data_IF_543752072160
#
_entry.id   IF_543752072160
#
_cell.length_a   1.000
_cell.length_b   1.000
_cell.length_c   1.000
_cell.angle_alpha   90.00
_cell.angle_beta   90.00
_cell.angle_gamma   90.00
#
_symmetry.space_group_name_H-M   'P 1'
#
loop_
_entity.id
_entity.type
_entity.pdbx_description
1 polymer ?
#
# COMPACT_ATOMS: atom_id res chain seq x y z
N UNK A 1 87.59 -8.09 -1.80
CA UNK A 1 86.65 -8.74 -0.98
C UNK A 1 85.24 -7.89 -0.50
N UNK A 2 84.17 -7.81 -0.60
CA UNK A 2 82.62 -8.44 0.09
C UNK A 2 82.48 -7.15 1.65
N UNK A 3 81.65 -6.68 2.08
CA UNK A 3 80.37 -6.65 1.28
C UNK A 3 79.35 -5.79 2.26
N UNK A 4 78.56 -5.04 1.91
CA UNK A 4 77.18 -4.39 2.70
C UNK A 4 77.11 -3.58 3.81
N UNK A 5 76.03 -2.60 3.01
CA UNK A 5 75.05 -1.91 4.02
C UNK A 5 75.31 -1.01 4.81
N UNK A 6 74.61 0.11 4.88
CA UNK A 6 73.28 1.09 5.21
C UNK A 6 72.59 2.28 4.92
N UNK A 7 72.25 2.39 3.81
CA UNK A 7 70.71 3.21 4.62
C UNK A 7 70.71 4.97 4.92
N UNK A 8 70.46 5.44 3.72
CA UNK A 8 69.51 6.58 4.25
C UNK A 8 69.34 7.33 2.64
N UNK A 9 68.68 7.39 2.04
CA UNK A 9 67.71 8.24 0.98
C UNK A 9 66.81 8.76 0.90
N UNK A 10 66.10 9.60 0.71
CA UNK A 10 64.91 10.44 0.95
C UNK A 10 64.03 10.20 -0.60
N UNK A 11 62.80 9.71 0.17
CA UNK A 11 62.06 9.79 -0.73
C UNK A 11 61.18 10.87 -0.73
N UNK A 12 61.18 11.78 -2.41
CA UNK A 12 61.02 12.94 -2.35
C UNK A 12 59.03 12.32 -3.16
N UNK A 13 58.30 12.46 -2.19
CA UNK A 13 56.70 12.70 -2.09
C UNK A 13 56.50 13.50 -3.20
N UNK A 14 56.02 12.64 -4.47
CA UNK A 14 55.04 13.27 -5.32
C UNK A 14 53.60 13.93 -4.75
N UNK A 15 53.33 14.97 -4.40
CA UNK A 15 51.92 15.28 -4.34
C UNK A 15 51.41 15.41 -5.71
N UNK A 16 50.47 14.49 -6.11
CA UNK A 16 49.52 14.20 -7.42
C UNK A 16 47.82 15.06 -6.88
N UNK A 17 47.33 15.71 -7.28
CA UNK A 17 46.31 16.05 -6.85
C UNK A 17 45.50 15.01 -6.85
N UNK A 18 45.04 14.08 -5.93
CA UNK A 18 43.79 13.59 -6.01
C UNK A 18 42.38 14.35 -6.87
N UNK A 19 42.18 14.26 -8.14
CA UNK A 19 40.94 14.54 -8.49
C UNK A 19 39.78 13.88 -7.98
N UNK A 20 39.41 14.18 -7.13
CA UNK A 20 37.88 13.43 -6.30
C UNK A 20 37.05 13.37 -7.87
N UNK A 21 36.97 12.55 -8.63
CA UNK A 21 36.09 12.29 -9.83
C UNK A 21 34.77 12.16 -9.04
N UNK A 22 34.17 13.22 -9.06
CA UNK A 22 33.07 13.39 -8.21
C UNK A 22 31.78 12.31 -8.85
N UNK A 23 31.16 10.92 -8.22
CA UNK A 23 30.16 10.38 -8.40
C UNK A 23 29.30 11.64 -9.25
N UNK A 24 28.95 10.43 -10.37
CA UNK A 24 27.35 11.40 -10.96
C UNK A 24 26.74 11.39 -10.32
N UNK A 25 25.46 12.06 -10.10
CA UNK A 25 24.74 12.10 -9.37
C UNK A 25 23.86 11.04 -9.68
N UNK A 26 22.95 10.42 -8.84
CA UNK A 26 22.32 8.93 -9.36
C UNK A 26 20.95 9.57 -9.90
N UNK A 27 20.37 8.82 -11.19
CA UNK A 27 19.59 9.74 -11.66
C UNK A 27 17.82 9.05 -11.12
N UNK A 28 17.25 9.60 -10.45
CA UNK A 28 15.53 9.15 -10.12
C UNK A 28 14.78 8.11 -10.79
N UNK A 29 15.47 8.86 -12.00
CA UNK A 29 14.10 8.08 -13.16
C UNK A 29 15.03 6.67 -13.47
N UNK A 30 16.12 6.15 -13.19
CA UNK A 30 16.64 4.94 -13.38
C UNK A 30 16.33 4.17 -12.38
N UNK A 31 15.91 4.31 -11.17
CA UNK A 31 14.87 3.44 -10.11
C UNK A 31 13.60 2.78 -10.78
N UNK A 32 12.70 3.72 -11.35
CA UNK A 32 11.59 3.59 -11.75
C UNK A 32 11.88 2.68 -13.56
N UNK A 33 12.62 2.78 -13.93
CA UNK A 33 13.28 1.68 -15.29
C UNK A 33 13.95 0.89 -15.11
N UNK A 34 14.46 0.18 -14.04
CA UNK A 34 15.19 -0.78 -13.87
C UNK A 34 14.69 -2.64 -14.31
N UNK A 35 15.63 -3.12 -14.88
CA UNK A 35 14.51 -4.52 -15.29
C UNK A 35 14.94 -5.50 -14.50
N UNK A 36 15.72 -5.01 -13.30
CA UNK A 36 16.28 -6.01 -12.45
C UNK A 36 16.30 -5.90 -10.92
N UNK A 37 15.91 -6.46 -9.68
CA UNK A 37 15.82 -6.12 -8.11
C UNK A 37 17.34 -5.35 -7.91
N UNK A 38 18.20 -6.09 -8.45
CA UNK A 38 19.74 -5.89 -8.28
C UNK A 38 20.20 -4.23 -8.77
N UNK A 39 20.25 -3.89 -10.12
CA UNK A 39 20.24 -2.66 -10.63
C UNK A 39 18.77 -1.56 -9.78
N UNK A 40 17.93 -1.84 -9.35
CA UNK A 40 16.84 -0.91 -8.85
C UNK A 40 17.15 -1.00 -7.30
N UNK A 41 17.80 -1.73 -6.49
CA UNK A 41 18.24 -1.63 -5.12
C UNK A 41 19.56 -1.04 -5.27
N UNK A 42 20.74 -1.09 -6.24
CA UNK A 42 21.58 -0.29 -6.39
C UNK A 42 21.23 1.19 -6.40
N UNK A 43 20.31 1.34 -7.70
CA UNK A 43 20.29 2.67 -7.42
C UNK A 43 19.39 3.40 -6.09
N UNK A 44 18.64 3.08 -5.74
CA UNK A 44 18.05 3.35 -4.40
C UNK A 44 18.75 3.62 -3.28
N UNK A 45 20.34 2.60 -3.39
CA UNK A 45 20.75 3.08 -2.02
C UNK A 45 21.65 4.25 -2.71
N UNK A 46 22.12 4.30 -4.01
CA UNK A 46 22.54 5.48 -4.59
C UNK A 46 21.92 6.84 -3.89
N UNK A 47 20.63 6.62 -4.12
CA UNK A 47 19.49 7.80 -4.50
C UNK A 47 19.30 8.12 -2.53
N UNK A 48 18.86 7.48 -1.62
CA UNK A 48 19.47 7.21 -0.05
C UNK A 48 21.00 8.00 0.21
N UNK A 49 21.94 7.71 0.04
CA UNK A 49 22.89 8.65 0.26
C UNK A 49 23.20 9.58 -0.31
N UNK A 50 22.12 10.25 -1.32
CA UNK A 50 22.30 11.72 -2.31
C UNK A 50 21.45 12.27 -1.25
N UNK A 51 20.02 11.67 -0.94
CA UNK A 51 19.64 12.37 -0.20
C UNK A 51 19.62 13.63 0.89
N UNK A 52 20.65 13.42 1.97
CA UNK A 52 20.86 15.02 2.67
C UNK A 52 20.98 16.12 1.92
N UNK A 53 21.07 15.63 0.67
CA UNK A 53 21.96 16.84 -0.29
C UNK A 53 20.98 17.25 -1.70
N UNK A 54 19.72 16.17 -2.00
CA UNK A 54 19.09 16.58 -3.00
C UNK A 54 17.73 15.85 -2.85
N UNK A 55 16.76 16.77 -3.24
CA UNK A 55 15.43 16.51 -2.29
C UNK A 55 14.77 15.88 -3.76
N UNK A 56 15.05 15.41 -4.94
CA UNK A 56 14.53 14.66 -6.12
C UNK A 56 15.19 13.30 -5.53
N UNK A 57 16.24 12.92 -4.99
CA UNK A 57 17.09 11.83 -4.44
C UNK A 57 15.97 11.37 -3.42
N UNK A 58 15.80 12.50 -2.35
CA UNK A 58 14.36 12.30 -1.42
C UNK A 58 13.24 11.50 -1.42
N UNK A 59 12.61 12.24 -2.53
CA UNK A 59 11.57 11.65 -3.23
C UNK A 59 11.84 10.63 -3.93
N UNK A 60 12.73 10.17 -4.96
CA UNK A 60 12.53 9.04 -5.71
C UNK A 60 13.33 7.85 -5.00
N UNK A 61 13.80 7.84 -3.63
CA UNK A 61 14.28 6.88 -2.42
C UNK A 61 12.43 6.59 -1.37
N UNK A 62 12.20 7.62 -1.49
CA UNK A 62 10.56 7.23 -0.30
C UNK A 62 10.03 6.88 -1.48
N UNK A 63 9.65 6.90 -2.69
CA UNK A 63 8.89 6.44 -3.41
C UNK A 63 9.50 4.88 -4.21
N UNK A 64 10.48 4.79 -4.12
CA UNK A 64 11.32 3.28 -4.35
C UNK A 64 10.96 2.00 -3.16
N UNK A 65 11.12 3.13 -2.21
CA UNK A 65 10.73 2.21 -0.69
C UNK A 65 9.61 1.46 -0.25
N UNK A 66 8.34 2.76 -0.89
CA UNK A 66 6.96 2.07 -1.47
C UNK A 66 7.15 0.88 -2.11
N UNK A 67 7.89 0.95 -3.22
CA UNK A 67 7.18 -0.18 -4.22
C UNK A 67 8.13 -1.45 -3.70
N UNK A 68 9.22 -1.60 -2.90
CA UNK A 68 10.12 -2.33 -2.79
C UNK A 68 8.95 -3.18 -1.52
N UNK A 69 8.16 -1.99 -0.44
CA UNK A 69 7.45 -2.89 0.08
C UNK A 69 6.34 -3.61 -0.42
N UNK A 70 5.68 -3.37 -1.62
CA UNK A 70 4.79 -4.30 -2.14
C UNK A 70 5.71 -5.70 -2.58
N UNK A 71 6.66 -5.35 -3.32
CA UNK A 71 7.26 -6.11 -3.21
C UNK A 71 7.73 -7.54 -2.54
N UNK A 72 7.79 -6.86 -1.15
CA UNK A 72 8.07 -7.54 0.46
C UNK A 72 6.38 -8.50 0.30
N UNK A 73 5.99 -8.21 0.11
CA UNK A 73 4.07 -8.96 0.37
C UNK A 73 4.27 -9.36 -0.71
N UNK A 74 4.27 -9.20 -2.40
CA UNK A 74 3.83 -10.13 -3.13
C UNK A 74 4.95 -11.14 -3.08
N UNK A 75 5.97 -11.04 -2.88
CA UNK A 75 7.44 -12.31 -3.04
C UNK A 75 6.94 -13.56 -2.14
N UNK A 76 6.56 -12.52 -0.78
CA UNK A 76 5.49 -13.73 0.34
C UNK A 76 5.08 -14.14 0.20
N UNK A 77 4.04 -13.57 -0.71
CA UNK A 77 2.66 -14.06 -1.27
C UNK A 77 3.16 -15.34 -2.20
N UNK A 78 3.41 -15.21 -3.14
CA UNK A 78 4.49 -15.74 -4.50
C UNK A 78 5.39 -17.08 -3.88
N UNK A 79 6.15 -17.24 -2.59
CA UNK A 79 7.12 -18.25 -2.02
C UNK A 79 5.80 -19.41 -1.81
N UNK A 80 4.97 -18.66 -1.23
CA UNK A 80 4.00 -19.86 -0.42
C UNK A 80 2.74 -20.23 -0.88
N UNK A 81 2.57 -20.08 -2.67
CA UNK A 81 1.71 -20.07 -3.60
C UNK A 81 0.47 -19.78 -3.39
N UNK A 82 0.29 -18.84 -3.16
CA UNK A 82 -0.75 -17.36 -2.84
C UNK A 82 -1.95 -17.66 -3.98
N UNK A 83 -2.77 -17.96 -3.93
CA UNK A 83 -3.90 -18.18 -4.71
C UNK A 83 -5.23 -17.04 -4.47
N UNK A 84 -4.87 -15.81 -4.98
CA UNK A 84 -6.20 -14.99 -4.54
C UNK A 84 -7.61 -14.74 -5.09
N UNK A 85 -8.26 -15.55 -4.20
CA UNK A 85 -9.89 -15.54 -4.62
C UNK A 85 -10.18 -13.94 -5.39
N UNK A 86 -10.78 -14.13 -6.69
CA UNK A 86 -11.09 -13.03 -7.45
C UNK A 86 -12.31 -11.83 -6.52
N UNK A 87 -12.79 -12.27 -5.14
CA UNK A 87 -14.01 -11.35 -5.12
C UNK A 87 -13.11 -11.64 -3.78
N UNK A 88 -11.77 -11.65 -3.05
CA UNK A 88 -11.39 -10.89 -1.88
C UNK A 88 -11.46 -9.43 -1.73
N UNK A 89 -12.12 -9.58 -0.48
CA UNK A 89 -12.36 -7.83 -0.13
C UNK A 89 -11.12 -6.97 0.45
N UNK A 90 -10.00 -7.71 0.90
CA UNK A 90 -8.80 -7.05 1.79
C UNK A 90 -8.11 -6.89 0.17
N UNK A 91 -7.49 -5.47 0.58
CA UNK A 91 -6.51 -5.05 -0.70
C UNK A 91 -5.16 -5.32 -0.52
N UNK A 92 -4.89 -6.03 0.29
CA UNK A 92 -3.25 -6.75 1.17
C UNK A 92 -3.69 -7.68 0.05
N UNK A 93 -4.44 -8.69 0.18
CA UNK A 93 -4.59 -10.35 -0.58
C UNK A 93 -5.07 -9.97 -1.98
N UNK A 94 -4.68 -9.08 -2.79
CA UNK A 94 -5.56 -8.48 -3.99
C UNK A 94 -4.12 -8.54 -5.26
N UNK A 95 -3.26 -8.73 -4.96
CA UNK A 95 -1.95 -8.45 -5.89
C UNK A 95 -1.68 -9.54 -6.57
N UNK A 96 -1.88 -9.34 -7.84
CA UNK A 96 -2.06 -10.75 -8.71
C UNK A 96 -0.84 -11.36 -8.93
N UNK A 97 -0.40 -11.96 -7.89
CA UNK A 97 0.83 -12.65 -7.53
C UNK A 97 1.22 -14.05 -8.70
N UNK A 98 2.02 -14.46 -9.40
CA UNK A 98 1.89 -15.49 -10.13
C UNK A 98 2.03 -16.94 -9.58
N UNK A 99 1.93 -17.33 -10.31
CA UNK A 99 1.39 -18.97 -9.46
C UNK A 99 2.50 -19.47 -9.96
N UNK A 100 3.38 -19.92 -8.56
CA UNK A 100 4.48 -20.89 -7.88
C UNK A 100 3.97 -22.44 -7.94
N UNK A 101 4.80 -23.17 -9.02
CA UNK A 101 4.75 -24.45 -8.86
C UNK A 101 5.19 -25.02 -7.73
N UNK A 102 6.27 -24.81 -7.22
CA UNK A 102 6.76 -25.32 -6.15
C UNK A 102 6.62 -24.69 -4.70
N UNK A 103 5.70 -24.19 -4.04
CA UNK A 103 5.48 -23.28 -3.18
C UNK A 103 6.27 -24.10 -1.51
N UNK A 104 6.52 -23.33 -0.92
CA UNK A 104 7.71 -23.47 0.14
C UNK A 104 5.97 -23.46 1.70
N UNK A 105 6.64 -24.31 2.46
CA UNK A 105 5.47 -24.41 3.75
C UNK A 105 5.45 -23.59 4.38
N UNK A 106 4.12 -23.00 4.59
CA UNK A 106 3.94 -21.51 5.73
C UNK A 106 2.99 -21.70 6.36
N UNK A 107 4.32 -21.22 7.68
CA UNK A 107 3.61 -20.84 9.09
C UNK A 107 2.71 -19.41 9.53
N UNK A 108 2.00 -19.47 10.66
CA UNK A 108 1.65 -18.69 10.83
C UNK A 108 2.66 -17.09 11.21
N UNK A 109 3.54 -17.77 12.23
CA UNK A 109 4.68 -17.03 12.83
C UNK A 109 5.63 -15.86 11.24
N UNK A 110 5.72 -17.34 10.40
CA UNK A 110 6.11 -16.95 8.81
C UNK A 110 5.34 -15.91 8.50
N UNK A 111 3.50 -15.85 8.45
CA UNK A 111 3.30 -14.69 7.89
C UNK A 111 2.82 -13.64 8.30
N UNK A 112 2.94 -13.87 9.58
CA UNK A 112 3.26 -12.10 10.19
C UNK A 112 4.51 -11.63 10.13
N UNK A 113 5.42 -12.30 9.89
CA UNK A 113 6.85 -12.19 9.76
C UNK A 113 7.10 -11.11 8.43
N UNK A 114 5.79 -11.65 7.21
CA UNK A 114 6.32 -11.16 5.74
C UNK A 114 5.44 -9.71 6.45
N UNK A 115 3.99 -9.63 6.97
CA UNK A 115 3.39 -8.08 7.20
C UNK A 115 4.10 -7.40 7.65
N UNK A 116 5.11 -7.67 8.98
CA UNK A 116 5.65 -6.86 9.64
C UNK A 116 6.90 -6.32 8.77
N UNK A 117 7.84 -6.86 7.57
CA UNK A 117 8.64 -6.94 6.73
C UNK A 117 7.88 -5.77 5.65
N UNK A 118 6.77 -6.11 5.47
CA UNK A 118 5.88 -5.19 4.66
C UNK A 118 5.98 -3.66 5.40
N UNK A 119 5.18 -3.86 6.30
CA UNK A 119 4.77 -2.43 7.58
C UNK A 119 6.00 -2.17 7.60
N UNK A 120 7.23 -2.24 7.90
CA UNK A 120 8.42 -1.86 8.50
C UNK A 120 9.14 -1.00 7.19
N UNK A 121 8.77 -1.58 6.19
CA UNK A 121 9.35 -1.02 4.70
C UNK A 121 8.46 0.38 4.48
N UNK A 122 7.22 0.29 4.61
CA UNK A 122 6.29 1.56 4.38
C UNK A 122 6.91 2.61 5.06
N UNK A 123 7.03 2.20 6.52
CA UNK A 123 7.44 2.86 7.27
C UNK A 123 8.53 4.14 6.83
N UNK A 124 9.83 3.61 6.55
CA UNK A 124 10.75 3.89 5.95
C UNK A 124 10.57 4.94 4.69
N UNK A 125 9.57 4.57 3.89
CA UNK A 125 9.14 4.98 2.93
C UNK A 125 8.34 6.14 3.16
N UNK A 126 7.52 6.06 4.68
CA UNK A 126 6.58 7.33 4.69
C UNK A 126 7.68 8.74 5.29
N UNK A 127 8.15 7.96 6.08
CA UNK A 127 9.70 8.91 6.81
C UNK A 127 10.89 9.64 5.98
N UNK A 128 10.69 8.79 4.69
CA UNK A 128 11.75 9.64 3.97
C UNK A 128 10.93 10.58 2.76
N UNK A 129 9.68 10.32 2.75
CA UNK A 129 8.75 10.95 1.51
C UNK A 129 8.49 12.75 2.72
N UNK A 130 8.12 12.11 3.86
CA UNK A 130 7.93 13.24 4.82
C UNK A 130 9.22 13.96 5.11
N UNK A 131 10.26 14.01 4.55
CA UNK A 131 11.51 14.53 4.75
C UNK A 131 11.86 15.28 3.57
N UNK A 132 11.22 15.25 2.10
CA UNK A 132 11.14 16.25 1.15
C UNK A 132 10.83 17.46 1.40
N UNK A 133 11.58 18.40 1.92
CA UNK A 133 11.40 20.39 1.62
C UNK A 133 9.88 20.46 1.44
N UNK A 134 9.31 21.13 2.10
CA UNK A 134 7.99 22.01 1.51
C UNK A 134 7.85 22.87 0.22
N UNK A 135 8.83 23.32 0.02
CA UNK A 135 9.32 24.18 -1.00
C UNK A 135 9.82 23.10 -2.20
N UNK A 136 10.71 22.33 -2.62
CA UNK A 136 11.42 21.42 -3.40
C UNK A 136 10.42 21.30 -4.49
N UNK A 137 11.24 21.79 -5.60
CA UNK A 137 10.37 21.85 -7.06
C UNK A 137 11.10 20.22 -7.20
N UNK A 138 9.49 19.32 -7.75
CA UNK A 138 9.98 18.52 -7.88
C UNK A 138 9.29 17.93 -9.03
N UNK A 139 9.82 16.88 -10.38
CA UNK A 139 9.17 16.26 -11.00
C UNK A 139 10.24 15.28 -11.80
N UNK A 140 9.54 14.31 -11.63
CA UNK A 140 9.99 13.07 -12.07
C UNK A 140 9.21 11.90 -13.24
N UNK A 141 9.71 12.02 -14.24
CA UNK A 141 8.92 11.30 -15.19
C UNK A 141 8.87 9.76 -14.93
N UNK A 142 7.48 9.20 -14.34
CA UNK A 142 7.84 7.96 -14.58
C UNK A 142 6.55 7.05 -15.40
N UNK A 143 7.71 6.25 -16.53
CA UNK A 143 6.65 5.18 -17.76
C UNK A 143 5.92 4.24 -16.20
N UNK A 144 4.59 3.98 -16.28
CA UNK A 144 4.12 2.57 -16.04
C UNK A 144 4.09 1.35 -16.56
N UNK A 145 4.44 1.66 -17.40
CA UNK A 145 4.51 0.11 -18.63
C UNK A 145 6.10 -0.16 -18.18
N UNK A 146 6.89 0.68 -17.25
CA UNK A 146 8.34 0.09 -16.71
C UNK A 146 8.55 0.40 -15.29
N UNK A 147 7.63 0.94 -14.92
CA UNK A 147 7.49 0.83 -13.16
C UNK A 147 7.43 -0.36 -12.80
N UNK A 148 7.74 -1.00 -12.52
CA UNK A 148 7.40 -2.79 -11.65
C UNK A 148 7.96 -3.09 -10.32
N UNK A 149 7.69 -4.19 -10.15
CA UNK A 149 8.21 -5.00 -8.71
C UNK A 149 8.06 -6.42 -9.28
N UNK A 150 9.45 -6.94 -8.83
CA UNK A 150 9.13 -8.36 -9.16
C UNK A 150 8.43 -9.27 -8.13
N UNK A 151 7.14 -9.69 -8.92
CA UNK A 151 6.16 -10.50 -7.92
C UNK A 151 6.66 -12.02 -7.94
N UNK A 152 7.10 -12.39 -8.52
CA UNK A 152 7.78 -14.50 -8.54
C UNK A 152 8.96 -14.49 -7.90
N UNK A 153 9.69 -13.22 -7.46
CA UNK A 153 11.03 -13.15 -6.52
C UNK A 153 12.02 -14.16 -7.55
N UNK A 154 12.12 -14.11 -9.02
CA UNK A 154 13.01 -14.51 -9.66
C UNK A 154 14.36 -13.31 -9.93
N UNK A 155 14.49 -12.00 -9.25
CA UNK A 155 15.67 -10.94 -9.40
C UNK A 155 14.91 -10.49 -10.82
N UNK A 156 13.85 -10.66 -11.85
CA UNK A 156 13.89 -9.61 -12.77
C UNK A 156 12.94 -8.73 -12.39
N UNK A 157 12.46 -8.01 -13.28
CA UNK A 157 11.24 -7.29 -13.65
C UNK A 157 10.79 -7.18 -14.43
N UNK A 158 10.21 -8.36 -15.32
CA UNK A 158 8.85 -8.56 -16.26
C UNK A 158 8.40 -7.69 -16.90
N UNK A 159 7.64 -6.88 -18.05
CA UNK A 159 6.65 -6.51 -18.39
C UNK A 159 5.77 -6.32 -17.86
N UNK A 160 5.09 -7.72 -17.93
CA UNK A 160 3.59 -7.96 -16.98
C UNK A 160 3.86 -7.92 -15.57
N UNK A 161 5.25 -7.54 -14.55
CA UNK A 161 5.21 -7.00 -13.33
C UNK A 161 4.86 -5.37 -13.28
N UNK A 162 4.57 -5.46 -14.59
CA UNK A 162 4.96 -3.82 -14.26
C UNK A 162 3.84 -2.79 -13.85
N UNK A 163 3.37 -1.80 -13.06
CA UNK A 163 2.09 -1.33 -12.67
C UNK A 163 1.16 -1.39 -13.35
N UNK A 164 1.29 -0.56 -15.19
CA UNK A 164 0.22 -1.15 -15.96
C UNK A 164 -0.11 -2.74 -16.29
N UNK A 165 0.28 -3.46 -16.31
CA UNK A 165 0.12 -4.67 -15.91
C UNK A 165 -1.06 -4.49 -14.76
N UNK A 166 0.15 -4.62 -13.34
CA UNK A 166 -0.90 -5.14 -12.22
C UNK A 166 -2.33 -4.54 -12.22
N UNK A 167 -2.38 -3.07 -12.39
CA UNK A 167 -3.66 -2.71 -12.44
C UNK A 167 -4.29 -2.74 -13.72
N UNK A 168 -4.06 -3.30 -14.99
CA UNK A 168 -5.15 -4.18 -15.85
C UNK A 168 -5.63 -5.19 -15.04
N UNK A 169 -4.70 -5.69 -14.61
CA UNK A 169 -4.95 -7.21 -14.27
C UNK A 169 -6.09 -7.05 -12.92
N UNK A 170 -6.22 -6.19 -12.10
CA UNK A 170 -7.24 -5.76 -11.32
C UNK A 170 -8.14 -5.09 -11.32
N UNK A 171 -8.69 -4.80 -12.32
CA UNK A 171 -9.49 -3.75 -13.03
C UNK A 171 -10.77 -4.58 -13.53
N UNK A 172 -10.70 -5.99 -14.10
CA UNK A 172 -11.35 -7.18 -14.35
C UNK A 172 -11.93 -6.83 -15.63
N UNK A 173 -11.03 -7.00 -16.67
CA UNK A 173 -11.90 -7.29 -18.03
C UNK A 173 -11.51 -6.24 -19.33
N UNK A 174 -10.91 -5.36 -19.28
CA UNK A 174 -10.54 -4.40 -20.38
C UNK A 174 -9.08 -4.92 -20.44
N UNK A 175 -8.76 -5.68 -21.54
CA UNK A 175 -7.28 -5.31 -22.24
C UNK A 175 -7.11 -4.17 -22.33
N UNK A 176 -5.72 -3.62 -21.99
CA UNK A 176 -5.49 -2.31 -22.41
C UNK A 176 -5.46 -2.04 -23.99
N UNK A 177 -6.40 -1.25 -23.77
CA UNK A 177 -7.27 -0.79 -25.27
C UNK A 177 -5.10 -0.34 -26.10
N UNK A 178 -5.18 -1.12 -26.76
CA UNK A 178 -4.13 -1.10 -27.97
C UNK A 178 -3.91 0.83 -28.35
N UNK A 179 -4.89 1.77 -28.52
CA UNK A 179 -4.69 3.01 -28.32
C UNK A 179 -4.71 3.92 -27.10
N UNK A 180 -4.02 3.13 -25.84
CA UNK A 180 -4.38 3.62 -24.78
C UNK A 180 -3.44 4.63 -24.67
N UNK A 181 -3.55 6.00 -24.32
CA UNK A 181 -2.58 7.12 -24.29
C UNK A 181 -1.30 6.41 -23.23
N UNK A 182 -0.22 7.10 -23.79
CA UNK A 182 1.25 7.10 -22.72
C UNK A 182 1.12 7.19 -20.99
N UNK A 183 1.38 6.01 -20.72
CA UNK A 183 1.36 5.71 -19.51
C UNK A 183 2.44 6.76 -18.66
N UNK A 184 2.78 7.83 -19.29
CA UNK A 184 3.87 8.50 -18.80
C UNK A 184 3.30 9.59 -17.89
N UNK A 185 3.75 9.53 -16.62
CA UNK A 185 3.37 10.68 -15.85
C UNK A 185 4.34 11.20 -15.49
N UNK A 186 4.78 12.92 -15.10
CA UNK A 186 5.18 13.66 -14.34
C UNK A 186 5.20 13.36 -12.55
N UNK A 187 5.75 12.73 -12.05
CA UNK A 187 5.42 12.64 -10.91
C UNK A 187 6.20 13.96 -9.98
N UNK A 188 5.16 14.87 -8.95
CA UNK A 188 5.65 15.82 -8.59
C UNK A 188 5.31 15.94 -7.18
N UNK A 189 5.76 17.20 -6.07
CA UNK A 189 5.40 17.12 -4.89
C UNK A 189 3.89 16.47 -4.57
N UNK A 190 2.39 17.04 -4.67
CA UNK A 190 1.81 16.70 -4.79
C UNK A 190 1.46 15.08 -4.57
N UNK A 191 1.90 14.37 -5.71
CA UNK A 191 1.85 13.01 -5.78
C UNK A 191 2.75 12.43 -4.73
N UNK A 192 4.16 13.18 -4.26
CA UNK A 192 4.64 12.56 -3.16
C UNK A 192 4.18 12.57 -1.49
N UNK A 193 2.68 13.68 -1.63
CA UNK A 193 2.10 13.66 -0.50
C UNK A 193 1.08 12.48 -0.55
N UNK A 194 0.51 12.26 -1.66
CA UNK A 194 -0.53 11.12 -2.37
C UNK A 194 0.38 9.67 -1.40
N UNK A 195 1.40 9.68 -2.10
CA UNK A 195 2.55 8.21 -1.89
C UNK A 195 2.25 7.96 -0.65
N UNK A 196 2.67 9.08 0.18
CA UNK A 196 2.89 8.94 1.46
C UNK A 196 1.69 8.72 2.86
N UNK A 197 0.65 9.34 1.95
CA UNK A 197 -0.69 8.95 2.80
C UNK A 197 -1.51 7.77 2.09
N UNK A 198 -1.13 7.32 0.94
CA UNK A 198 -1.09 5.40 0.96
C UNK A 198 -0.42 4.74 1.50
N UNK A 199 0.88 4.67 1.89
CA UNK A 199 1.76 4.32 2.90
C UNK A 199 0.96 4.39 4.49
N UNK A 200 0.67 5.59 4.83
CA UNK A 200 0.24 5.47 6.12
C UNK A 200 -1.43 4.28 6.20
N UNK A 201 -2.14 4.35 4.98
CA UNK A 201 -3.08 3.95 4.87
C UNK A 201 -2.99 2.27 4.80
N UNK A 202 -1.70 1.56 4.04
CA UNK A 202 -1.69 0.46 4.13
C UNK A 202 -0.92 -0.05 5.84
N UNK A 203 -0.01 0.65 6.08
CA UNK A 203 0.71 1.03 7.16
C UNK A 203 -0.58 0.33 8.30
N UNK A 204 -2.04 1.72 8.62
CA UNK A 204 -2.63 0.99 9.66
C UNK A 204 -3.33 0.08 9.33
N UNK A 205 -4.08 -1.05 7.86
CA UNK A 205 -4.22 -2.03 7.97
C UNK A 205 -3.10 -3.70 8.17
N UNK A 206 -2.16 -3.16 7.60
CA UNK A 206 -1.07 -4.15 8.04
C UNK A 206 -1.24 -4.15 9.91
N UNK A 207 -1.13 -2.83 10.76
CA UNK A 207 -1.08 -2.64 11.96
C UNK A 207 -2.15 -3.81 12.74
N UNK A 208 -3.45 -3.34 11.98
CA UNK A 208 -5.06 -3.99 12.50
C UNK A 208 -4.46 -5.60 12.51
N UNK A 209 -3.67 -6.01 11.59
CA UNK A 209 -4.07 -7.41 11.77
C UNK A 209 -2.60 -7.90 12.36
N UNK A 210 -1.77 -7.50 12.50
CA UNK A 210 -0.37 -7.54 13.51
C UNK A 210 -0.80 -7.40 14.65
N UNK A 211 -1.44 -6.48 15.36
CA UNK A 211 -2.61 -6.22 16.57
C UNK A 211 -3.33 -7.19 17.32
N UNK A 212 -3.57 -8.40 16.61
CA UNK A 212 -4.66 -9.49 17.11
C UNK A 212 -3.50 -10.66 16.60
N UNK A 213 -4.02 -11.76 17.41
CA UNK A 213 -3.72 -13.37 17.34
C UNK A 213 -4.86 -13.71 16.65
N UNK A 214 -4.27 -14.42 14.78
CA UNK A 214 -5.26 -14.95 13.86
C UNK A 214 -4.76 -15.89 13.68
N UNK A 215 -3.67 -16.84 14.55
CA UNK A 215 -4.18 -18.15 14.40
C UNK A 215 -4.69 -19.00 14.10
N UNK A 216 -5.78 -18.83 14.91
CA UNK A 216 -6.94 -19.61 14.10
C UNK A 216 -7.44 -19.65 13.45
N UNK A 217 -7.80 -18.65 12.87
CA UNK A 217 -7.90 -17.91 11.23
C UNK A 217 -7.24 -18.27 10.62
N UNK A 218 -6.14 -18.30 10.74
CA UNK A 218 -4.70 -19.10 9.72
C UNK A 218 -4.83 -20.66 9.79
N UNK A 219 -4.51 -20.89 10.71
CA UNK A 219 -4.52 -22.71 10.86
C UNK A 219 -5.91 -23.26 10.57
N UNK A 220 -6.81 -22.36 10.66
CA UNK A 220 -8.32 -23.23 10.21
C UNK A 220 -8.54 -22.81 8.85
N UNK A 221 -8.25 -21.43 7.99
CA UNK A 221 -9.15 -21.32 7.15
C UNK A 221 -7.92 -20.50 5.65
N UNK A 222 -6.70 -20.41 6.08
CA UNK A 222 -5.53 -19.69 5.11
C UNK A 222 -5.25 -20.80 4.21
N UNK A 223 -5.52 -22.82 4.37
CA UNK A 223 -5.28 -23.50 2.95
C UNK A 223 -6.30 -22.58 2.11
N UNK A 224 -7.20 -21.61 2.09
CA UNK A 224 -8.31 -21.64 0.96
C UNK A 224 -7.37 -20.98 0.17
N UNK A 225 -6.41 -19.80 0.76
CA UNK A 225 -5.35 -18.28 -0.07
C UNK A 225 -3.94 -19.52 -0.36
N UNK A 226 -3.65 -20.63 0.59
CA UNK A 226 -2.42 -21.07 -0.03
C UNK A 226 -2.53 -22.70 0.28
N UNK A 227 -3.00 -23.05 -0.69
CA UNK A 227 -3.76 -24.45 -0.93
C UNK A 227 -2.47 -25.32 -1.11
N UNK A 228 -1.17 -25.40 -1.43
CA UNK A 228 -0.14 -25.78 -1.54
C UNK A 228 0.96 -25.78 -0.69
N UNK A 229 0.95 -24.98 0.55
CA UNK A 229 1.72 -24.22 1.64
C UNK A 229 1.94 -24.95 2.77
N UNK A 230 1.45 -26.43 2.73
CA UNK A 230 1.41 -27.14 3.79
C UNK A 230 0.38 -26.74 5.23
N UNK A 231 -0.62 -26.02 4.86
CA UNK A 231 -1.29 -25.63 6.18
C UNK A 231 -1.65 -26.98 6.76
N UNK A 232 -2.30 -26.51 8.30
CA UNK A 232 -2.71 -27.75 8.77
C UNK A 232 -4.10 -28.45 8.41
N UNK A 233 -4.60 -27.86 7.65
CA UNK A 233 -5.86 -28.35 7.25
C UNK A 233 -6.04 -28.76 5.51
N UNK A 234 -4.97 -28.34 4.89
CA UNK A 234 -4.31 -28.75 3.68
C UNK A 234 -5.04 -30.05 2.77
N UNK A 235 -4.64 -30.90 3.50
CA UNK A 235 -4.55 -32.49 3.12
C UNK A 235 -6.43 -33.13 3.01
N UNK A 236 -6.92 -32.15 4.16
CA UNK A 236 -8.26 -32.44 4.41
C UNK A 236 -9.27 -32.10 3.76
N UNK A 237 -8.66 -30.58 3.69
CA UNK A 237 -9.69 -29.19 3.40
C UNK A 237 -9.82 -29.23 1.43
N UNK A 238 -8.46 -29.01 0.72
CA UNK A 238 -8.19 -28.48 -0.18
C UNK A 238 -8.85 -29.80 -1.49
N UNK A 239 -9.11 -29.50 -2.10
CA UNK A 239 -10.17 -31.05 -3.36
C UNK A 239 -8.65 -31.25 -4.11
N UNK A 240 -8.72 -32.20 -4.77
CA UNK A 240 -7.83 -33.05 -5.25
C UNK A 240 -7.56 -32.61 -6.63
N UNK A 241 -8.75 -32.28 -7.21
CA UNK A 241 -9.04 -31.58 -8.48
C UNK A 241 -8.63 -30.17 -9.23
N UNK A 242 -7.63 -29.40 -8.22
CA UNK A 242 -7.13 -27.93 -8.26
C UNK A 242 -8.42 -26.70 -8.69
N UNK A 243 -9.91 -27.25 -8.10
CA UNK A 243 -11.07 -26.82 -8.47
C UNK A 243 -11.14 -25.37 -7.68
N UNK A 244 -9.93 -24.74 -7.70
CA UNK A 244 -9.94 -23.65 -6.88
C UNK A 244 -9.98 -21.96 -7.58
N UNK A 245 -9.94 -22.75 -8.53
CA UNK A 245 -10.28 -21.40 -9.77
C UNK A 245 -11.59 -20.76 -9.90
N UNK A 246 -11.57 -19.52 -9.64
CA UNK A 246 -12.98 -18.59 -9.86
C UNK A 246 -13.01 -18.01 -8.56
N UNK A 247 -14.36 -17.28 -8.46
CA UNK A 247 -14.77 -16.83 -7.12
C UNK A 247 -15.13 -17.37 -6.02
N UNK A 248 -15.31 -16.73 -4.74
CA UNK A 248 -15.52 -17.36 -3.41
C UNK A 248 -16.79 -17.85 -3.50
N UNK A 249 -17.86 -18.12 -4.29
CA UNK A 249 -19.29 -18.79 -4.31
C UNK A 249 -18.91 -19.77 -5.30
N UNK A 250 -18.18 -19.82 -5.80
CA UNK A 250 -17.96 -20.68 -7.51
C UNK A 250 -18.28 -22.48 -7.21
N UNK A 251 -18.10 -22.84 -6.06
CA UNK A 251 -18.24 -24.27 -5.44
C UNK A 251 -18.43 -24.22 -4.37
N UNK A 252 -18.59 -25.51 -3.56
CA UNK A 252 -19.62 -25.77 -2.20
C UNK A 252 -18.16 -25.70 -1.10
N UNK A 253 -16.57 -26.02 -1.85
CA UNK A 253 -15.71 -25.90 -1.35
C UNK A 253 -15.24 -24.59 -1.10
N UNK A 254 -15.15 -23.95 -1.85
CA UNK A 254 -14.55 -21.97 -1.67
C UNK A 254 -16.17 -21.39 -0.41
N UNK A 255 -16.73 -22.22 -0.96
CA UNK A 255 -18.13 -21.42 0.42
C UNK A 255 -17.96 -21.92 2.00
N UNK A 256 -17.73 -23.28 1.84
CA UNK A 256 -17.42 -24.34 2.97
C UNK A 256 -16.20 -22.94 4.16
N UNK A 257 -15.36 -23.13 2.66
CA UNK A 257 -13.74 -22.59 3.70
C UNK A 257 -13.84 -21.25 3.67
N UNK A 258 -14.97 -20.19 2.97
CA UNK A 258 -15.37 -18.89 3.43
C UNK A 258 -16.05 -18.80 4.87
N UNK A 259 -17.26 -19.59 4.60
CA UNK A 259 -17.57 -19.89 5.80
C UNK A 259 -16.75 -20.37 7.07
N UNK A 260 -16.14 -21.01 7.21
CA UNK A 260 -15.09 -21.26 8.03
C UNK A 260 -14.33 -19.95 8.38
N UNK A 261 -13.54 -19.46 7.62
CA UNK A 261 -12.93 -17.85 7.53
C UNK A 261 -13.61 -16.67 8.48
N UNK A 262 -14.86 -16.80 7.59
CA UNK A 262 -15.88 -16.04 8.86
C UNK A 262 -16.31 -15.63 9.96
N UNK A 263 -16.44 -17.28 10.26
CA UNK A 263 -16.47 -17.77 11.49
C UNK A 263 -14.93 -17.33 12.59
N UNK A 264 -14.16 -17.93 12.14
CA UNK A 264 -12.96 -17.85 12.84
C UNK A 264 -12.27 -16.47 12.69
N UNK A 265 -12.90 -15.10 12.20
CA UNK A 265 -12.40 -13.88 12.69
C UNK A 265 -13.51 -13.91 13.71
N UNK A 266 -12.32 -14.21 14.71
CA UNK A 266 -12.71 -13.76 16.48
C UNK A 266 -11.48 -13.62 17.21
N UNK A 267 -10.30 -12.52 16.41
CA UNK A 267 -9.00 -12.41 16.78
C UNK A 267 -9.05 -11.98 18.35
N UNK A 268 -8.38 -12.22 19.29
CA UNK A 268 -7.74 -11.69 20.37
C UNK A 268 -6.85 -10.72 20.32
N UNK A 269 -7.00 -9.57 21.00
CA UNK A 269 -6.07 -8.78 21.13
C UNK A 269 -4.55 -8.66 21.42
N UNK A 270 -3.38 -9.13 20.92
CA UNK A 270 -1.88 -9.51 21.69
C UNK A 270 -1.15 -8.00 21.58
N UNK A 271 -1.16 -7.29 20.76
CA UNK A 271 -0.34 -6.21 20.38
C UNK A 271 -1.51 -4.57 20.45
N UNK A 272 -2.39 -4.38 21.08
CA UNK A 272 -2.82 -3.31 21.74
C UNK A 272 -2.76 -1.72 20.80
N UNK A 273 -1.33 -1.54 21.03
CA UNK A 273 -0.58 -0.66 20.69
C UNK A 273 -0.69 -0.19 19.16
N UNK A 274 -0.53 -1.21 18.00
CA UNK A 274 -0.87 -1.46 16.88
C UNK A 274 -2.42 -0.59 16.71
N UNK A 275 -3.20 -1.02 17.48
CA UNK A 275 -4.54 -0.58 17.06
C UNK A 275 -4.54 1.52 17.30
N UNK A 276 -3.72 1.64 18.17
CA UNK A 276 -3.35 3.10 18.44
C UNK A 276 -2.53 3.53 17.69
N UNK A 277 -1.81 3.00 17.23
CA UNK A 277 -0.62 3.46 15.83
C UNK A 277 -1.63 3.59 14.21
N UNK A 278 -2.34 2.67 14.37
CA UNK A 278 -3.46 2.54 12.90
C UNK A 278 -4.47 3.42 12.93
N UNK A 279 -5.10 4.21 14.20
CA UNK A 279 -5.71 5.41 13.71
C UNK A 279 -5.20 6.57 13.84
N UNK A 280 -3.40 6.47 14.33
CA UNK A 280 -2.70 7.94 14.27
C UNK A 280 -2.23 7.73 12.91
N UNK A 281 -2.27 7.01 11.65
CA UNK A 281 -1.43 6.67 10.59
C UNK A 281 -3.14 7.03 9.92
N UNK A 282 -4.15 6.80 10.14
CA UNK A 282 -5.56 6.74 9.46
C UNK A 282 -5.46 8.40 9.65
N UNK A 283 -5.13 9.41 10.77
CA UNK A 283 -4.91 10.58 10.85
C UNK A 283 -4.12 11.32 9.48
N UNK A 284 -3.10 10.76 9.69
CA UNK A 284 -2.04 11.21 9.15
C UNK A 284 -2.02 11.22 7.54
N UNK A 285 -2.87 10.05 6.88
CA UNK A 285 -2.93 9.91 5.65
C UNK A 285 -4.37 10.92 4.92
N UNK A 286 -5.51 11.32 6.34
CA UNK A 286 -5.98 12.59 6.29
C UNK A 286 -5.53 14.30 6.09
N UNK A 287 -4.63 14.05 6.99
CA UNK A 287 -3.29 15.54 7.00
C UNK A 287 -3.25 15.41 5.05
N UNK A 288 -2.50 14.42 5.09
CA UNK A 288 -1.46 14.07 3.90
C UNK A 288 -2.03 14.86 2.43
N UNK A 289 -3.92 13.86 2.62
CA UNK A 289 -4.72 14.12 1.71
C UNK A 289 -5.20 15.90 1.31
N UNK A 290 -5.12 16.22 2.51
CA UNK A 290 -5.80 17.78 2.35
C UNK A 290 -4.16 18.90 2.11
N UNK A 291 -2.62 18.34 2.38
CA UNK A 291 -1.57 18.90 1.57
C UNK A 291 -1.33 18.57 0.61
N UNK A 292 -1.86 17.31 -0.03
CA UNK A 292 -1.44 17.32 -1.72
C UNK A 292 -2.71 17.90 -2.35
N UNK A 293 -3.69 18.08 -1.72
CA UNK A 293 -5.19 18.95 -2.15
C UNK A 293 -4.78 20.46 -2.89
N UNK A 294 -4.00 20.42 -1.46
CA UNK A 294 -3.23 21.86 -1.39
C UNK A 294 -2.03 22.32 -2.54
N UNK A 295 -1.26 21.38 -2.81
CA UNK A 295 -0.35 21.41 -3.72
C UNK A 295 -1.08 21.32 -4.80
N UNK A 296 -1.69 20.11 -5.10
CA UNK A 296 -2.92 19.96 -6.61
C UNK A 296 -2.72 21.12 -6.77
N UNK A 297 -3.81 22.44 -5.82
CA UNK A 297 -4.53 23.43 -6.76
C UNK A 297 -3.46 24.74 -6.41
N UNK A 298 -2.73 24.40 -6.23
CA UNK A 298 -1.20 25.46 -6.34
C UNK A 298 -0.71 25.46 -8.08
N UNK A 299 -0.63 24.20 -8.28
CA UNK A 299 -0.26 23.77 -9.63
C UNK A 299 -0.74 24.75 -10.39
N UNK A 300 0.37 24.94 -11.61
CA UNK A 300 -0.56 25.86 -12.68
C UNK A 300 -0.32 25.86 -14.10
N UNK A 301 0.42 24.52 -14.42
CA UNK A 301 0.86 23.28 -15.53
C UNK A 301 -0.24 22.48 -15.33
N UNK A 302 -0.29 21.65 -16.45
CA UNK A 302 -0.71 20.37 -16.60
C UNK A 302 -0.10 19.08 -17.58
N UNK A 303 0.88 19.06 -16.98
CA UNK A 303 2.12 18.94 -17.22
C UNK A 303 2.13 16.78 -17.22
N UNK A 304 1.05 16.12 -17.85
CA UNK A 304 0.82 14.62 -17.17
C UNK A 304 0.90 14.33 -15.55
N UNK A 305 -0.16 15.18 -15.53
CA UNK A 305 -0.55 15.22 -13.88
C UNK A 305 -0.94 13.61 -13.50
N UNK A 306 -0.20 12.55 -12.57
CA UNK A 306 -1.21 11.68 -12.29
C UNK A 306 -2.36 11.62 -11.54
N UNK A 307 -2.58 13.18 -10.87
CA UNK A 307 -3.01 13.50 -9.88
C UNK A 307 -4.05 14.69 -10.27
N UNK A 308 -4.66 14.70 -11.32
CA UNK A 308 -4.98 16.08 -12.03
C UNK A 308 -6.57 16.74 -11.11
N UNK A 309 -5.86 18.07 -10.98
CA UNK A 309 -7.12 19.10 -10.34
C UNK A 309 -8.13 19.62 -10.94
N UNK A 310 -8.78 20.34 -10.82
CA UNK A 310 -10.37 21.00 -11.25
C UNK A 310 -9.57 21.97 -12.12
N UNK A 311 -8.81 22.54 -12.41
CA UNK A 311 -8.31 23.59 -13.39
C UNK A 311 -7.69 22.52 -14.29
N UNK A 312 -7.11 21.80 -13.95
CA UNK A 312 -6.19 20.67 -15.65
C UNK A 312 -7.51 19.41 -15.96
N UNK A 313 -7.81 20.36 -17.24
CA UNK A 313 -9.21 19.56 -17.70
C UNK A 313 -8.53 18.26 -18.61
N UNK A 314 -9.21 17.54 -18.42
CA UNK A 314 -8.87 16.12 -18.88
C UNK A 314 -9.85 15.23 -18.00
N UNK A 315 -10.60 14.01 -18.52
CA UNK A 315 -10.31 13.14 -18.40
C UNK A 315 -9.02 12.16 -17.68
N UNK A 316 -8.72 11.45 -17.00
CA UNK A 316 -7.85 10.93 -16.30
C UNK A 316 -7.39 9.52 -17.33
N UNK A 317 -6.27 9.54 -18.12
CA UNK A 317 -5.98 8.18 -18.70
C UNK A 317 -6.46 7.05 -18.34
N UNK A 318 -5.82 6.95 -16.42
CA UNK A 318 -6.51 5.46 -16.11
C UNK A 318 -7.52 5.24 -15.78
N UNK A 319 -8.23 6.24 -15.25
CA UNK A 319 -9.49 6.02 -14.08
C UNK A 319 -10.85 6.60 -15.18
N UNK A 320 -10.37 7.65 -16.29
CA UNK A 320 -11.44 7.78 -16.87
C UNK A 320 -12.52 8.99 -16.42
N UNK A 321 -11.87 9.64 -14.90
CA UNK A 321 -12.32 10.26 -14.61
C UNK A 321 -11.60 11.77 -14.59
N UNK A 322 -12.96 12.58 -14.91
CA UNK A 322 -12.57 14.11 -14.91
C UNK A 322 -13.16 14.98 -13.34
N UNK A 323 -12.01 15.59 -12.86
CA UNK A 323 -12.05 16.06 -11.41
C UNK A 323 -12.47 17.41 -11.71
N UNK A 324 -13.73 17.77 -10.96
CA UNK A 324 -14.52 18.95 -10.51
C UNK A 324 -14.30 19.49 -9.98
N UNK A 325 -14.63 20.73 -9.05
CA UNK A 325 -14.64 21.42 -8.38
C UNK A 325 -15.94 21.17 -7.09
N UNK A 326 -16.59 20.59 -7.93
CA UNK A 326 -17.52 19.49 -7.04
C UNK A 326 -17.51 18.07 -5.85
N UNK A 327 -16.41 17.00 -7.05
CA UNK A 327 -15.78 16.36 -6.41
C UNK A 327 -14.61 16.59 -5.22
N UNK A 328 -14.14 17.69 -5.80
CA UNK A 328 -13.01 17.76 -4.65
C UNK A 328 -13.72 18.37 -3.43
N UNK A 329 -14.61 19.45 -3.59
CA UNK A 329 -16.02 19.92 -2.73
C UNK A 329 -16.37 18.44 -1.59
N UNK A 330 -16.63 17.97 -2.64
CA UNK A 330 -16.97 16.50 -1.70
C UNK A 330 -16.05 15.76 -0.91
N UNK A 331 -14.91 15.21 -1.67
CA UNK A 331 -13.73 14.52 -0.78
C UNK A 331 -13.49 15.22 0.30
N UNK A 332 -13.13 16.87 0.11
CA UNK A 332 -12.96 17.38 1.65
C UNK A 332 -14.02 17.52 2.39
N UNK A 333 -14.77 17.04 1.98
CA UNK A 333 -16.63 16.55 3.06
C UNK A 333 -16.29 15.13 3.32
N UNK A 334 -15.63 14.53 2.90
CA UNK A 334 -15.70 13.04 3.39
C UNK A 334 -14.23 12.78 4.49
N UNK A 335 -13.11 13.59 4.00
CA UNK A 335 -12.34 13.93 4.65
C UNK A 335 -12.57 14.37 6.40
N UNK A 336 -13.16 15.54 6.11
CA UNK A 336 -13.88 16.20 7.39
C UNK A 336 -15.03 14.86 8.22
N UNK A 337 -15.77 14.54 7.57
CA UNK A 337 -16.50 13.25 7.97
C UNK A 337 -15.96 12.30 8.56
N UNK A 338 -14.64 11.70 7.89
CA UNK A 338 -13.61 10.67 8.32
C UNK A 338 -12.86 10.73 9.67
N UNK A 339 -12.30 11.77 9.85
CA UNK A 339 -11.60 13.01 10.52
C UNK A 339 -12.31 12.87 12.04
N UNK A 340 -14.04 13.35 11.73
CA UNK A 340 -14.58 13.71 13.22
C UNK A 340 -15.12 11.86 13.63
N UNK A 341 -15.21 10.54 12.55
CA UNK A 341 -15.48 9.96 13.19
C UNK A 341 -14.10 9.19 13.79
N UNK A 342 -13.14 9.12 13.47
CA UNK A 342 -11.53 9.07 14.05
C UNK A 342 -11.27 9.28 15.66
N UNK A 343 -11.94 10.55 15.29
CA UNK A 343 -11.53 11.44 17.11
C UNK A 343 -12.97 11.18 17.67
N UNK A 344 -14.09 10.34 17.23
CA UNK A 344 -15.18 10.12 17.63
C UNK A 344 -16.05 11.03 18.37
N UNK A 345 -15.96 12.32 17.54
CA UNK A 345 -16.79 13.52 17.58
C UNK A 345 -18.41 13.25 16.75
N UNK A 346 -18.21 12.49 15.95
CA UNK A 346 -19.71 11.72 15.23
C UNK A 346 -19.01 10.33 15.65
N UNK A 347 -20.39 9.79 15.67
CA UNK A 347 -20.36 8.09 15.93
C UNK A 347 -20.66 7.65 14.68
N UNK A 348 -20.47 6.29 14.81
CA UNK A 348 -20.72 5.29 13.33
C UNK A 348 -21.91 4.59 13.47
N UNK A 349 -22.98 5.01 13.01
CA UNK A 349 -24.60 4.00 13.13
C UNK A 349 -24.19 2.62 13.10
N UNK A 350 -24.88 1.78 13.88
CA UNK A 350 -25.54 0.29 13.95
C UNK A 350 -26.70 0.34 13.34
N UNK A 351 -27.01 -0.88 12.28
CA UNK A 351 -28.31 -0.63 12.15
C UNK A 351 -29.15 -1.32 12.98
N UNK A 352 -29.04 -1.93 14.15
CA UNK A 352 -29.67 -2.47 14.96
C UNK A 352 -29.93 -1.74 15.85
N UNK A 353 -28.76 -0.94 16.25
CA UNK A 353 -28.83 0.23 17.37
C UNK A 353 -29.39 1.75 16.95
N UNK A 354 -30.81 2.32 17.71
CA UNK A 354 -31.33 3.32 16.86
C UNK A 354 -30.58 4.75 17.36
N UNK A 355 -30.63 4.34 19.02
CA UNK A 355 -30.15 5.78 19.87
C UNK A 355 -28.56 5.74 20.72
N UNK A 356 -27.48 5.15 19.64
CA UNK A 356 -26.42 5.01 19.96
C UNK A 356 -25.48 4.67 19.19
N UNK A 357 -24.27 5.46 18.70
CA UNK A 357 -23.58 4.70 17.72
C UNK A 357 -22.03 4.50 18.31
N UNK A 358 -21.27 3.99 17.56
CA UNK A 358 -19.89 3.42 17.62
C UNK A 358 -19.31 4.37 17.54
N UNK A 359 -18.17 4.67 18.68
CA UNK A 359 -17.15 5.50 19.32
C UNK A 359 -15.90 5.33 18.30
N UNK A 360 -15.28 5.31 17.36
CA UNK A 360 -14.24 4.91 16.61
C UNK A 360 -12.84 5.01 17.18
N UNK A 361 -12.70 6.66 17.77
CA UNK A 361 -11.72 6.44 18.63
C UNK A 361 -11.36 5.81 19.23
N UNK A 362 -12.82 5.12 20.72
CA UNK A 362 -12.40 4.34 21.60
C UNK A 362 -12.17 2.80 21.04
N UNK A 363 -12.92 2.69 19.63
CA UNK A 363 -12.77 1.21 19.36
C UNK A 363 -11.32 0.85 18.63
N UNK A 364 -10.52 1.69 18.35
CA UNK A 364 -9.23 1.89 18.16
C UNK A 364 -8.39 1.82 19.62
N UNK A 365 -8.57 2.55 20.26
CA UNK A 365 -8.03 3.48 21.26
C UNK A 365 -7.88 2.30 22.60
N UNK A 366 -8.95 1.55 22.88
CA UNK A 366 -9.74 0.99 23.95
C UNK A 366 -9.56 -0.57 23.07
N UNK A 367 -8.64 -1.35 22.34
CA UNK A 367 -9.11 -2.46 21.75
C UNK A 367 -9.63 -3.68 22.54
N UNK A 368 -10.48 -4.35 22.22
CA UNK A 368 -11.46 -5.74 22.69
C UNK A 368 -10.93 -6.69 21.36
N UNK A 369 -11.09 -8.03 21.71
CA UNK A 369 -11.10 -8.86 21.21
C UNK A 369 -12.43 -8.48 19.36
N UNK A 370 -11.33 -8.93 18.31
CA UNK A 370 -12.36 -8.78 16.99
C UNK A 370 -13.03 -9.83 16.50
N UNK A 371 -14.13 -9.65 16.41
CA UNK A 371 -14.99 -10.38 16.28
C UNK A 371 -16.06 -10.14 14.85
N UNK A 372 -16.06 -10.54 13.96
CA UNK A 372 -16.51 -9.97 12.93
C UNK A 372 -17.98 -10.18 12.88
N UNK A 373 -18.28 -11.63 12.66
CA UNK A 373 -19.93 -11.79 13.43
C UNK A 373 -20.47 -10.95 14.39
N UNK A 374 -19.87 -10.98 15.77
CA UNK A 374 -20.59 -10.30 16.09
C UNK A 374 -20.76 -8.68 16.62
N UNK A 375 -19.36 -8.46 15.88
CA UNK A 375 -19.88 -6.72 15.51
C UNK A 375 -20.43 -6.37 14.15
N UNK A 376 -20.48 -7.24 13.20
CA UNK A 376 -21.56 -7.26 12.33
C UNK A 376 -22.82 -7.33 12.86
N UNK A 377 -23.36 -8.29 13.94
CA UNK A 377 -24.55 -8.50 14.75
C UNK A 377 -24.70 -7.99 15.95
N UNK A 378 -24.04 -7.19 16.53
CA UNK A 378 -23.68 -6.20 17.71
C UNK A 378 -23.17 -6.34 18.92
N UNK A 379 -23.34 -7.46 19.18
CA UNK A 379 -22.70 -7.78 20.51
C UNK A 379 -21.00 -7.21 20.86
N UNK A 380 -20.00 -7.58 19.60
CA UNK A 380 -18.79 -7.00 20.28
C UNK A 380 -18.77 -5.28 19.91
N UNK A 381 -19.44 -4.83 19.44
CA UNK A 381 -19.66 -3.30 19.35
C UNK A 381 -19.75 -3.07 20.45
N UNK A 382 -20.75 -3.50 21.50
CA UNK A 382 -21.27 -3.02 22.62
C UNK A 382 -20.62 -2.09 23.61
N UNK A 383 -19.08 -2.34 24.03
CA UNK A 383 -18.24 -1.51 24.71
C UNK A 383 -18.12 -0.26 23.96
N UNK A 384 -18.57 -0.03 22.66
CA UNK A 384 -17.69 0.98 21.83
C UNK A 384 -19.46 1.87 21.40
N UNK A 385 -20.21 1.74 22.35
CA UNK A 385 -21.31 2.51 22.32
C UNK A 385 -21.94 3.41 22.92
N UNK A 386 -21.65 4.74 22.51
CA UNK A 386 -22.19 6.07 22.84
C UNK A 386 -23.12 6.37 22.51
N UNK A 387 -24.07 7.59 23.14
CA UNK A 387 -24.73 8.64 23.05
C UNK A 387 -24.35 10.17 21.95
N UNK A 388 -24.72 10.21 21.06
CA UNK A 388 -23.94 11.74 20.83
C UNK A 388 -24.83 11.61 19.25
N UNK A 389 -23.96 12.94 18.77
CA UNK A 389 -23.99 12.95 17.56
C UNK A 389 -23.52 11.84 16.55
N UNK A 390 -24.83 11.08 15.93
CA UNK A 390 -24.38 9.80 14.78
C UNK A 390 -24.40 10.40 13.87
N UNK A 391 -23.65 9.78 12.93
CA UNK A 391 -23.80 9.90 11.39
C UNK A 391 -24.78 9.12 10.97
N UNK A 392 -25.45 10.03 9.94
CA UNK A 392 -26.82 9.54 9.10
C UNK A 392 -26.98 9.08 7.76
N UNK A 393 -27.67 8.14 7.11
CA UNK A 393 -27.76 7.57 6.00
C UNK A 393 -27.80 8.75 5.24
N UNK A 394 -28.12 9.76 5.51
CA UNK A 394 -28.22 10.92 4.21
C UNK A 394 -26.83 12.04 4.21
N UNK A 395 -26.56 12.07 5.43
CA UNK A 395 -24.66 12.45 4.98
C UNK A 395 -23.87 11.90 4.48
N UNK A 396 -24.53 10.69 4.58
CA UNK A 396 -23.34 9.14 3.44
C UNK A 396 -23.85 9.46 2.39
N UNK A 397 -25.02 9.23 1.73
CA UNK A 397 -25.76 9.29 0.43
C UNK A 397 -25.87 10.62 -0.14
N UNK A 398 -25.45 11.77 0.87
CA UNK A 398 -25.28 13.00 0.15
C UNK A 398 -23.47 12.94 -0.76
N UNK A 399 -22.63 12.40 0.23
CA UNK A 399 -21.18 12.31 -0.38
C UNK A 399 -21.08 11.38 -1.34
N UNK A 400 -21.16 10.28 -1.19
CA UNK A 400 -22.03 9.53 -2.51
C UNK A 400 -21.99 9.82 -4.02
N UNK A 401 -23.44 10.54 -3.60
CA UNK A 401 -24.08 10.97 -4.62
C UNK A 401 -22.76 12.38 -5.91
N UNK A 402 -22.31 12.44 -4.83
CA UNK A 402 -21.57 13.87 -5.30
C UNK A 402 -20.33 13.36 -6.56
N UNK A 403 -19.75 12.23 -6.00
CA UNK A 403 -18.65 10.97 -7.43
C UNK A 403 -19.71 10.34 -8.03
N UNK A 404 -21.11 10.70 -8.85
CA UNK A 404 -22.17 10.47 -9.63
C UNK A 404 -22.17 8.58 -10.07
N UNK A 405 -21.77 8.55 -11.16
CA UNK A 405 -21.96 6.94 -11.79
C UNK A 405 -20.21 6.36 -11.81
N UNK A 406 -19.43 7.02 -11.84
CA UNK A 406 -18.05 6.76 -11.51
C UNK A 406 -17.17 6.24 -9.81
N UNK A 407 -18.67 6.56 -9.14
CA UNK A 407 -18.24 5.79 -7.78
C UNK A 407 -16.76 6.50 -6.94
N UNK A 408 -17.84 7.01 -5.79
CA UNK A 408 -16.98 7.39 -4.33
C UNK A 408 -15.70 5.99 -3.85
N UNK A 409 -15.64 4.61 -4.36
CA UNK A 409 -14.71 4.08 -4.05
C UNK A 409 -13.56 4.13 -4.71
N UNK A 410 -13.72 4.17 -6.18
CA UNK A 410 -12.80 4.89 -7.21
C UNK A 410 -11.96 5.42 -7.01
N UNK A 411 -12.99 6.81 -6.44
CA UNK A 411 -12.72 8.12 -6.16
C UNK A 411 -11.38 7.61 -4.95
N UNK A 412 -12.19 7.61 -3.90
CA UNK A 412 -11.31 6.66 -2.61
C UNK A 412 -10.00 6.24 -2.96
N UNK A 413 -10.19 4.82 -3.74
CA UNK A 413 -9.34 4.26 -4.14
C UNK A 413 -7.86 4.77 -4.51
N UNK A 414 -8.31 6.34 -5.83
CA UNK A 414 -7.42 6.90 -6.22
C UNK A 414 -6.64 8.19 -5.54
N UNK A 415 -7.02 8.86 -5.03
CA UNK A 415 -6.95 9.99 -4.18
C UNK A 415 -6.84 9.29 -2.63
N UNK A 416 -6.60 8.39 -1.87
CA UNK A 416 -6.63 7.93 -0.54
C UNK A 416 -7.84 7.93 0.05
#
# INVERSE_FOLDING_TARGET
MTRFSSLLASALILLLPVSSAGAAAPEPAALFEAKTVADRDSTLTALEAAAPTDPASVYAAGAGQFFTALEILAGGLHRHGFESPQSFMLPLMRLPVPDNPNPEPLTYDGFRTILVAFRDRLEKSAATLGSVPAGADIGIEVDLTRLGIDLNEDGQIAPDESAAAIMASLSRGGAPDPAAPALTFRFDRADGYWLQGYAEFLMAQAGFWLAHDFKNAFDGSFHMLFPRAKLPLQDALVPPDGGMSGGMLSSEWRIADFISLVHLVNWPVVEPERRQAARRHLMEMIRLSREDWKAIRAETDNDREWLPGPQQKGASPLTGLEVGEEQVQAWHAALDMAEDLLEGRTLLPHFRIADKGINMKRFFDEPKPFDLVLSITGPAIAPYLETGKILTGEEFDQIQRQFGGAGFLTFALWFN
#
